data_IF_138118665377
#
_entry.id   IF_138118665377
#
_cell.length_a   1.000
_cell.length_b   1.000
_cell.length_c   1.000
_cell.angle_alpha   90.00
_cell.angle_beta   90.00
_cell.angle_gamma   90.00
#
_symmetry.space_group_name_H-M   'P 1'
#
loop_
_entity.id
_entity.type
_entity.pdbx_description
1 polymer ?
#
# COMPACT_ATOMS: atom_id res chain seq x y z
N UNK A 1 -5.00 -10.93 -10.40
CA UNK A 1 -5.52 -9.88 -9.05
C UNK A 1 -5.03 -10.39 -7.63
N UNK A 2 -4.74 -9.87 -7.01
CA UNK A 2 -3.86 -10.10 -6.01
C UNK A 2 -4.31 -9.86 -4.38
N UNK A 3 -5.34 -10.54 -4.18
CA UNK A 3 -6.31 -10.08 -3.13
C UNK A 3 -5.24 -10.27 -1.78
N UNK A 4 -4.83 -11.52 -1.85
CA UNK A 4 -4.03 -11.55 -0.62
C UNK A 4 -2.79 -10.46 -0.34
N UNK A 5 -2.04 -10.17 -1.08
CA UNK A 5 -1.20 -8.87 -0.95
C UNK A 5 -1.83 -7.42 -1.02
N UNK A 6 -2.65 -7.48 -1.57
CA UNK A 6 -3.61 -6.30 -0.59
C UNK A 6 -4.26 -6.49 0.20
N UNK A 7 -4.74 -7.26 1.03
CA UNK A 7 -5.08 -7.49 2.35
C UNK A 7 -3.70 -7.09 3.46
N UNK A 8 -2.98 -7.59 3.07
CA UNK A 8 -0.97 -7.69 3.76
C UNK A 8 -1.37 -6.37 3.82
N UNK A 9 -1.35 -5.26 2.67
CA UNK A 9 -0.96 -4.21 2.52
C UNK A 9 -1.63 -2.99 3.42
N UNK A 10 -3.02 -3.42 3.32
CA UNK A 10 -3.93 -2.55 4.31
C UNK A 10 -3.90 -2.88 5.29
N UNK A 11 -3.39 -3.71 6.20
CA UNK A 11 -3.09 -3.49 7.82
C UNK A 11 -1.89 -3.35 7.56
N UNK A 12 -0.75 -2.93 6.40
CA UNK A 12 0.24 -2.05 7.06
C UNK A 12 0.04 -0.61 7.26
N UNK A 13 -0.91 -0.25 6.47
CA UNK A 13 -1.40 0.86 5.93
C UNK A 13 -2.27 1.60 7.42
N UNK A 14 -2.97 0.72 7.71
CA UNK A 14 -3.39 0.95 9.40
C UNK A 14 -2.55 1.19 9.90
N UNK A 15 -1.35 0.66 10.32
CA UNK A 15 -0.59 0.55 11.14
C UNK A 15 0.40 2.00 11.07
N UNK A 16 0.74 1.77 9.85
CA UNK A 16 1.17 3.11 9.72
C UNK A 16 0.18 4.85 10.04
N UNK A 17 -0.62 4.29 9.85
CA UNK A 17 -1.67 5.13 9.93
C UNK A 17 -1.68 6.00 11.43
N UNK A 18 -1.31 4.81 12.24
CA UNK A 18 -1.67 4.73 13.50
C UNK A 18 -0.61 5.26 14.40
N UNK A 19 0.64 5.30 13.58
CA UNK A 19 2.40 5.83 14.03
C UNK A 19 2.59 7.38 13.85
N UNK A 20 1.66 7.68 12.44
CA UNK A 20 1.21 9.16 11.62
C UNK A 20 0.94 9.93 12.64
N UNK A 21 0.24 9.70 13.17
CA UNK A 21 -0.86 10.72 14.25
C UNK A 21 -0.34 11.68 15.33
N UNK A 22 0.73 11.07 15.98
CA UNK A 22 1.33 11.77 17.18
C UNK A 22 2.37 12.66 15.88
N UNK A 23 2.79 12.52 15.08
CA UNK A 23 3.71 13.37 14.47
C UNK A 23 3.20 14.51 13.95
N UNK A 24 1.54 14.99 13.56
CA UNK A 24 1.06 15.77 13.16
C UNK A 24 1.72 17.37 14.11
N UNK A 25 1.44 17.42 15.10
CA UNK A 25 1.80 18.33 15.99
C UNK A 25 3.61 18.49 16.14
N UNK A 26 4.01 16.99 16.17
CA UNK A 26 6.07 17.33 16.62
C UNK A 26 6.33 17.15 15.12
N UNK A 27 6.18 17.05 14.05
CA UNK A 27 7.05 17.41 12.72
C UNK A 27 5.76 17.49 11.52
N UNK A 28 5.18 18.32 11.52
CA UNK A 28 4.13 18.57 10.45
C UNK A 28 4.60 17.91 9.39
N UNK A 29 5.80 18.41 8.55
CA UNK A 29 6.10 18.04 7.46
C UNK A 29 6.45 16.82 7.58
N UNK A 30 6.77 16.02 8.14
CA UNK A 30 6.85 14.36 7.91
C UNK A 30 5.69 13.79 8.17
N UNK A 31 4.59 14.59 9.16
CA UNK A 31 3.40 14.36 9.10
C UNK A 31 2.59 13.93 7.51
N UNK A 32 2.68 14.91 6.78
CA UNK A 32 2.47 15.49 5.58
C UNK A 32 3.35 14.70 3.94
N UNK A 33 4.28 14.52 4.62
CA UNK A 33 5.05 13.54 3.40
C UNK A 33 4.41 12.08 3.91
N UNK A 34 4.40 11.43 4.78
CA UNK A 34 3.62 10.14 5.33
C UNK A 34 2.13 10.09 4.93
N UNK A 35 1.45 11.06 4.42
CA UNK A 35 0.24 10.66 4.53
C UNK A 35 0.13 11.18 2.67
N UNK A 36 0.91 11.70 2.11
CA UNK A 36 1.34 11.44 0.83
C UNK A 36 1.48 9.56 0.12
N UNK A 37 2.56 9.51 0.94
CA UNK A 37 2.74 8.11 0.93
C UNK A 37 1.71 7.10 1.06
N UNK A 38 1.24 7.14 1.93
CA UNK A 38 -0.08 6.39 2.33
C UNK A 38 -1.23 6.52 0.92
N UNK A 39 -1.54 7.70 0.84
CA UNK A 39 -1.81 8.00 -0.54
C UNK A 39 -1.56 7.10 -1.56
N UNK A 40 -0.44 6.96 -1.88
CA UNK A 40 0.01 6.03 -2.94
C UNK A 40 -0.34 4.74 -2.94
N UNK A 41 -0.22 4.52 -1.46
CA UNK A 41 0.03 2.80 -0.94
C UNK A 41 -1.74 2.45 -1.16
N UNK A 42 -2.85 3.16 -1.04
CA UNK A 42 -4.02 3.05 -0.66
C UNK A 42 -3.98 2.72 -3.10
N UNK A 43 -3.47 3.93 -3.92
CA UNK A 43 -3.08 3.53 -4.76
C UNK A 43 -3.19 2.52 -5.41
N UNK A 44 -1.90 1.92 -4.69
CA UNK A 44 -1.25 0.32 -5.53
C UNK A 44 -2.21 -0.51 -5.04
N UNK A 45 -2.86 -0.79 -3.18
CA UNK A 45 -3.60 -1.90 -3.11
C UNK A 45 -5.03 -1.76 -4.31
N UNK A 46 -5.28 -0.63 -4.96
CA UNK A 46 -6.52 -0.38 -5.59
C UNK A 46 -5.98 -1.61 -7.58
N UNK A 47 -4.83 -1.08 -7.59
CA UNK A 47 -4.48 -2.14 -8.47
C UNK A 47 -4.07 -3.22 -8.60
N UNK A 48 -3.94 -3.69 -7.15
CA UNK A 48 -3.86 -5.17 -6.60
C UNK A 48 -5.31 -5.87 -6.75
N UNK A 49 -5.98 -5.09 -5.95
CA UNK A 49 -7.29 -5.72 -6.27
C UNK A 49 -8.09 -5.65 -7.64
N UNK A 50 -7.91 -4.75 -7.98
CA UNK A 50 -8.74 -4.48 -9.26
C UNK A 50 -8.11 -5.43 -10.88
N UNK A 51 -6.67 -6.12 -10.14
CA UNK A 51 -5.67 -7.14 -11.26
C UNK A 51 -5.49 -6.61 -12.34
N UNK A 52 -5.19 -4.85 -12.36
CA UNK A 52 -5.03 -4.67 -13.41
C UNK A 52 -3.50 -4.34 -13.60
N UNK A 53 -2.60 -4.65 -12.33
CA UNK A 53 -1.20 -4.94 -11.94
C UNK A 53 -1.24 -6.08 -11.13
N UNK A 54 -0.59 -7.23 -12.01
CA UNK A 54 -0.25 -7.92 -10.74
C UNK A 54 1.37 -8.77 -11.14
N UNK A 55 2.35 -8.11 -9.85
CA UNK A 55 3.64 -8.25 -9.88
C UNK A 55 4.15 -9.89 -10.06
N UNK A 56 3.48 -10.66 -9.80
CA UNK A 56 3.55 -12.09 -9.97
C UNK A 56 3.42 -12.66 -10.96
N UNK A 57 2.53 -12.33 -12.19
CA UNK A 57 2.02 -12.43 -13.17
C UNK A 57 3.36 -13.39 -13.87
N UNK A 58 4.77 -13.11 -14.08
CA UNK A 58 5.82 -13.29 -14.73
C UNK A 58 6.56 -14.44 -13.94
N UNK A 59 6.17 -14.79 -13.12
CA UNK A 59 6.85 -15.54 -12.26
C UNK A 59 6.21 -17.21 -12.37
N UNK A 60 5.40 -16.84 -13.32
CA UNK A 60 4.60 -18.54 -13.33
C UNK A 60 5.35 -18.99 -14.80
N UNK A 61 5.80 -19.86 -14.70
CA UNK A 61 6.76 -20.51 -16.02
C UNK A 61 5.56 -20.78 -17.08
N UNK A 62 5.25 -20.08 -18.08
CA UNK A 62 4.11 -21.00 -19.11
C UNK A 62 4.87 -22.10 -19.29
N UNK A 63 3.89 -23.05 -19.02
CA UNK A 63 4.04 -24.74 -19.13
C UNK A 63 3.04 -24.44 -20.55
N UNK A 64 4.20 -24.05 -21.80
CA UNK A 64 3.41 -24.54 -23.29
C UNK A 64 4.14 -26.26 -23.01
#
# INVERSE_FOLDING_TARGET
MNIGLAILLIIIIILLSMFLIPLKKIKPNLFKMGLTFIGILIIVVFLLVTGIYDPYADHIPSKK
#
